data_IF_636343236653
#
_entry.id   IF_636343236653
#
_cell.length_a   1.000
_cell.length_b   1.000
_cell.length_c   1.000
_cell.angle_alpha   90.00
_cell.angle_beta   90.00
_cell.angle_gamma   90.00
#
_symmetry.space_group_name_H-M   'P 1'
#
loop_
_entity.id
_entity.type
_entity.pdbx_description
1 polymer ?
#
# COMPACT_ATOMS: atom_id res chain seq x y z
N UNK A 1 -3.04 -20.61 11.95
CA UNK A 1 -2.15 -20.76 10.64
C UNK A 1 -2.48 -19.61 9.68
N UNK A 2 -1.03 -19.11 9.51
CA UNK A 2 -1.31 -18.13 8.35
C UNK A 2 -0.86 -18.62 7.03
N UNK A 3 -1.29 -18.45 5.81
CA UNK A 3 -0.94 -18.25 4.48
C UNK A 3 -0.78 -17.02 3.81
N UNK A 4 0.50 -17.24 3.59
CA UNK A 4 0.66 -15.90 3.04
C UNK A 4 1.81 -15.70 1.60
N UNK A 5 1.47 -14.98 0.50
CA UNK A 5 2.46 -15.52 -0.31
C UNK A 5 3.55 -15.60 -0.53
N UNK A 6 4.20 -16.52 -1.71
CA UNK A 6 6.05 -15.94 -1.35
C UNK A 6 6.71 -15.00 -1.41
N UNK A 7 7.99 -15.31 -0.50
CA UNK A 7 8.25 -13.59 -0.34
C UNK A 7 9.40 -12.86 -1.74
N UNK A 8 9.43 -13.88 -2.51
CA UNK A 8 9.93 -13.36 -4.15
C UNK A 8 8.45 -13.12 -4.84
N UNK A 9 6.96 -12.81 -4.51
CA UNK A 9 6.38 -12.74 -5.14
C UNK A 9 5.89 -11.53 -5.01
N UNK A 10 5.28 -10.46 -6.18
CA UNK A 10 4.84 -9.07 -5.97
C UNK A 10 3.22 -9.55 -5.58
N UNK A 11 2.89 -8.30 -4.38
CA UNK A 11 1.35 -7.75 -4.46
C UNK A 11 1.15 -6.83 -4.54
N UNK A 12 -0.24 -6.87 -4.94
CA UNK A 12 -1.46 -5.74 -5.31
C UNK A 12 -2.10 -5.84 -5.93
N UNK A 13 -3.35 -5.48 -6.19
CA UNK A 13 -4.31 -5.47 -7.34
C UNK A 13 -4.58 -6.35 -8.05
N UNK A 14 -5.32 -7.31 -7.99
CA UNK A 14 -5.64 -8.25 -9.27
C UNK A 14 -5.83 -7.43 -10.69
N UNK A 15 -5.09 -7.56 -11.27
CA UNK A 15 -5.11 -7.16 -12.88
C UNK A 15 -6.56 -6.92 -13.55
N UNK A 16 -7.30 -8.47 -13.30
CA UNK A 16 -8.33 -8.99 -14.19
C UNK A 16 -9.42 -8.11 -12.96
N UNK A 17 -9.39 -7.24 -12.11
CA UNK A 17 -10.31 -6.50 -11.11
C UNK A 17 -10.59 -5.17 -11.41
N UNK A 18 -9.34 -4.50 -13.06
CA UNK A 18 -8.82 -3.34 -12.86
C UNK A 18 -9.74 -2.85 -13.94
N UNK A 19 -10.32 -1.74 -14.18
CA UNK A 19 -10.76 -0.95 -15.23
C UNK A 19 -10.69 0.61 -15.47
N UNK A 20 -10.98 0.97 -16.38
CA UNK A 20 -10.70 2.70 -16.55
C UNK A 20 -12.14 3.40 -15.35
N UNK A 21 -12.87 2.08 -15.26
CA UNK A 21 -14.18 2.83 -13.84
C UNK A 21 -13.47 2.52 -12.46
N UNK A 22 -12.57 1.32 -12.54
CA UNK A 22 -12.18 1.30 -11.20
C UNK A 22 -10.59 1.06 -11.32
N UNK A 23 -9.79 2.31 -11.59
CA UNK A 23 -8.51 2.32 -11.34
C UNK A 23 -7.83 1.85 -10.30
N UNK A 24 -6.70 1.09 -10.36
CA UNK A 24 -5.82 0.58 -9.07
C UNK A 24 -5.58 1.62 -7.82
N UNK A 25 -6.05 1.85 -6.43
CA UNK A 25 -5.79 2.73 -5.68
C UNK A 25 -4.61 2.49 -4.71
N UNK A 26 -3.98 0.97 -4.81
CA UNK A 26 -3.03 0.38 -4.40
C UNK A 26 -2.01 0.04 -5.10
N UNK A 27 -0.38 0.38 -4.93
CA UNK A 27 0.64 0.32 -5.76
C UNK A 27 0.74 -1.62 -5.69
N UNK A 28 1.27 -2.17 -6.46
CA UNK A 28 2.24 -3.31 -6.92
C UNK A 28 3.78 -3.40 -5.79
N UNK A 29 4.22 -3.93 -5.00
CA UNK A 29 4.93 -3.95 -4.47
C UNK A 29 5.73 -5.67 -4.31
N UNK A 30 6.83 -5.87 -3.67
CA UNK A 30 7.11 -7.13 -3.26
C UNK A 30 6.51 -7.26 -2.06
N UNK A 31 6.98 -8.29 -1.93
CA UNK A 31 6.07 -9.33 -0.37
C UNK A 31 7.31 -9.21 0.47
N UNK A 32 8.91 -9.05 0.39
CA UNK A 32 9.77 -8.53 1.33
C UNK A 32 9.52 -7.10 1.44
N UNK A 33 9.09 -6.50 0.44
CA UNK A 33 9.00 -4.70 1.14
C UNK A 33 7.95 -4.51 1.85
N UNK A 34 7.00 -5.10 1.61
CA UNK A 34 5.66 -5.47 2.61
C UNK A 34 6.24 -5.59 3.73
N UNK A 35 7.26 -6.70 4.34
CA UNK A 35 6.91 -7.55 5.32
C UNK A 35 8.15 -6.65 6.33
N UNK A 36 8.97 -5.83 5.31
CA UNK A 36 10.08 -4.79 6.12
C UNK A 36 9.30 -3.50 6.63
N UNK A 37 8.48 -3.44 5.55
CA UNK A 37 7.63 -2.27 6.11
C UNK A 37 6.59 -2.47 6.95
N UNK A 38 5.99 -2.99 7.22
CA UNK A 38 4.98 -3.50 8.13
C UNK A 38 5.60 -3.96 9.54
N UNK A 39 6.36 -4.55 9.62
CA UNK A 39 7.17 -5.03 10.81
C UNK A 39 8.00 -3.61 11.54
N UNK A 40 8.02 -2.61 10.55
CA UNK A 40 9.05 -1.49 11.08
C UNK A 40 8.87 -0.31 11.37
N UNK A 41 6.99 -0.21 11.08
CA UNK A 41 6.20 0.72 11.35
C UNK A 41 5.71 1.26 12.90
N UNK A 42 6.05 2.25 13.09
CA UNK A 42 5.93 2.45 14.73
C UNK A 42 4.11 2.73 14.84
N UNK A 43 3.84 2.55 15.90
CA UNK A 43 2.44 2.36 16.32
C UNK A 43 1.58 4.05 16.41
N UNK A 44 1.61 4.20 14.82
CA UNK A 44 0.97 5.61 14.93
C UNK A 44 -0.37 5.52 14.36
N UNK A 45 -0.76 4.86 14.24
CA UNK A 45 -2.49 4.47 13.86
C UNK A 45 -2.43 4.43 12.56
N UNK A 46 -1.69 4.33 11.92
CA UNK A 46 -2.20 3.84 9.98
C UNK A 46 -2.16 2.80 9.56
N UNK A 47 -2.62 2.37 9.21
CA UNK A 47 -2.54 0.71 8.47
C UNK A 47 -1.30 1.10 7.73
N UNK A 48 -0.88 -0.38 6.91
CA UNK A 48 0.21 -0.07 6.45
C UNK A 48 -0.52 -0.18 4.85
N UNK A 49 -1.69 -0.31 4.63
CA UNK A 49 -2.15 0.17 3.12
C UNK A 49 -2.61 1.22 2.72
N UNK A 50 -2.07 2.26 3.76
CA UNK A 50 -1.94 3.68 3.15
C UNK A 50 -0.38 4.21 2.74
N UNK A 51 0.92 3.32 3.25
CA UNK A 51 1.25 3.64 2.65
C UNK A 51 1.54 2.81 1.13
N UNK A 52 1.15 1.79 0.86
CA UNK A 52 0.50 1.11 -0.88
C UNK A 52 -0.18 2.11 -1.30
N UNK A 53 -0.89 3.33 -0.97
CA UNK A 53 -1.97 3.80 -1.32
C UNK A 53 -1.14 5.06 -2.67
N UNK A 54 -1.59 4.79 -4.21
CA UNK A 54 -1.70 5.30 -5.34
C UNK A 54 -1.83 6.75 -4.38
N UNK A 55 -1.24 8.13 -4.58
CA UNK A 55 -1.27 9.17 -4.12
C UNK A 55 -1.49 10.30 -5.65
N UNK A 56 -3.12 10.27 -5.52
CA UNK A 56 -3.17 11.53 -6.82
C UNK A 56 -2.91 13.15 -6.14
N UNK A 57 -2.25 13.76 -7.06
CA UNK A 57 -1.64 15.34 -7.03
C UNK A 57 -2.70 16.18 -5.77
N UNK A 58 -3.44 15.27 -4.88
CA UNK A 58 -4.60 16.75 -4.01
C UNK A 58 -4.02 16.41 -2.85
N UNK A 59 -2.84 15.62 -2.14
CA UNK A 59 -2.71 15.71 -0.24
C UNK A 59 -1.48 15.95 -0.14
N UNK A 60 -1.09 17.48 -0.51
CA UNK A 60 0.12 17.91 0.05
C UNK A 60 -0.20 18.99 0.48
N UNK A 61 -1.19 19.46 0.49
CA UNK A 61 -1.82 20.71 0.91
C UNK A 61 -2.66 20.44 2.59
N UNK A 62 -1.71 20.63 3.54
CA UNK A 62 -2.99 20.78 4.99
C UNK A 62 -1.91 19.85 5.95
N UNK A 63 -0.84 19.80 6.37
CA UNK A 63 -1.01 20.47 7.84
C UNK A 63 0.57 21.08 8.18
N UNK A 64 1.00 22.36 7.81
CA UNK A 64 1.94 22.78 8.52
C UNK A 64 1.17 24.60 9.09
N UNK A 65 0.46 24.07 10.01
CA UNK A 65 0.33 26.08 10.41
C UNK A 65 -0.29 24.92 11.90
N UNK A 66 0.53 25.66 13.08
CA UNK A 66 0.20 26.09 14.44
C UNK A 66 1.54 25.31 15.53
#
# INVERSE_FOLDING_TARGET
MFFNPKFEAEIGPATSMLTPQNPPLFKRIGMEEYVKDFFSRNLNGKSHLEKMRIKTHEEDSTNTTA
#
